data_IF_333053081542
#
_entry.id   IF_333053081542
#
_cell.length_a   1.000
_cell.length_b   1.000
_cell.length_c   1.000
_cell.angle_alpha   90.00
_cell.angle_beta   90.00
_cell.angle_gamma   90.00
#
_symmetry.space_group_name_H-M   'P 1'
#
loop_
_entity.id
_entity.type
_entity.pdbx_description
1 polymer ?
#
# COMPACT_ATOMS: atom_id res chain seq x y z
N UNK A 1 -1.55 26.02 -24.10
CA UNK A 1 -1.88 23.84 -24.38
C UNK A 1 -2.04 22.88 -23.15
N UNK A 2 -3.30 22.28 -23.06
CA UNK A 2 -2.83 21.51 -21.63
C UNK A 2 -2.14 20.08 -21.95
N UNK A 3 -0.95 20.18 -21.44
CA UNK A 3 0.36 19.48 -21.73
C UNK A 3 -0.08 18.06 -20.84
N UNK A 4 -1.34 17.65 -20.12
CA UNK A 4 -2.00 16.47 -19.81
C UNK A 4 -2.77 16.00 -21.13
N UNK A 5 -3.23 16.81 -21.88
CA UNK A 5 -4.06 16.14 -22.58
C UNK A 5 -4.18 16.13 -24.25
N UNK A 6 -4.85 15.65 -25.08
CA UNK A 6 -5.08 15.80 -26.66
C UNK A 6 -5.64 16.87 -26.90
N UNK A 7 -5.25 17.99 -28.33
CA UNK A 7 -6.35 18.68 -28.37
C UNK A 7 -7.73 18.18 -28.30
N UNK A 8 -7.86 17.69 -28.49
CA UNK A 8 -9.36 16.75 -28.11
C UNK A 8 -9.76 16.75 -27.16
N UNK A 9 -9.03 17.06 -26.11
CA UNK A 9 -9.42 16.79 -24.20
C UNK A 9 -9.27 15.25 -24.23
N UNK A 10 -8.25 14.29 -24.67
CA UNK A 10 -8.56 13.10 -24.25
C UNK A 10 -7.11 13.06 -23.18
N UNK A 11 -6.68 13.08 -22.37
CA UNK A 11 -5.84 13.23 -20.90
C UNK A 11 -4.58 11.82 -20.91
N UNK A 12 -3.41 12.23 -21.16
CA UNK A 12 -2.41 11.06 -21.61
C UNK A 12 -2.13 10.83 -20.11
N UNK A 13 -1.82 9.06 -20.00
CA UNK A 13 -2.13 8.13 -19.05
C UNK A 13 -0.10 8.07 -19.36
N UNK A 14 -0.36 6.71 -19.86
CA UNK A 14 1.26 5.83 -20.15
C UNK A 14 2.31 7.65 -20.86
N UNK A 15 1.44 8.09 -21.90
CA UNK A 15 2.25 9.34 -22.44
C UNK A 15 3.06 10.27 -21.48
N UNK A 16 2.63 10.47 -20.61
CA UNK A 16 3.13 11.05 -19.56
C UNK A 16 4.37 10.59 -19.04
N UNK A 17 5.17 9.55 -18.92
CA UNK A 17 6.26 8.84 -18.20
C UNK A 17 7.07 8.43 -19.76
N UNK A 18 8.60 9.27 -19.18
CA UNK A 18 9.64 9.13 -20.04
C UNK A 18 9.73 7.08 -20.59
N UNK A 19 9.47 6.79 -19.70
CA UNK A 19 9.58 5.12 -19.65
C UNK A 19 8.89 4.53 -20.59
N UNK A 20 7.09 4.45 -21.08
CA UNK A 20 6.47 4.71 -21.91
C UNK A 20 6.32 5.35 -22.92
N UNK A 21 7.34 5.79 -23.46
CA UNK A 21 7.34 6.52 -25.10
C UNK A 21 7.74 5.67 -25.58
N UNK A 22 6.83 5.68 -26.90
CA UNK A 22 6.70 4.40 -28.44
C UNK A 22 7.87 5.26 -29.09
N UNK A 23 7.94 6.46 -29.07
CA UNK A 23 9.10 7.02 -29.93
C UNK A 23 9.24 8.26 -29.72
N UNK A 24 11.00 8.88 -30.25
CA UNK A 24 11.43 9.49 -29.59
C UNK A 24 10.86 11.36 -30.48
N UNK A 25 10.44 10.88 -31.68
CA UNK A 25 9.21 12.52 -32.48
C UNK A 25 7.92 12.73 -31.59
N UNK A 26 7.59 11.51 -30.66
CA UNK A 26 6.18 12.24 -30.29
C UNK A 26 6.33 12.09 -28.28
N UNK A 27 7.19 13.14 -28.16
CA UNK A 27 7.46 13.04 -26.67
C UNK A 27 6.28 13.69 -26.02
N UNK A 28 5.23 13.17 -25.54
CA UNK A 28 4.41 13.89 -24.71
C UNK A 28 4.41 13.80 -23.10
N UNK A 29 5.77 13.25 -22.72
CA UNK A 29 6.48 13.04 -21.64
C UNK A 29 6.80 14.28 -20.22
N UNK A 30 5.89 14.21 -19.44
CA UNK A 30 5.93 15.11 -18.52
C UNK A 30 6.81 14.97 -17.10
N UNK A 31 7.13 13.38 -17.13
CA UNK A 31 7.37 12.84 -15.79
C UNK A 31 8.41 11.79 -16.52
N UNK A 32 9.27 11.37 -15.05
CA UNK A 32 10.05 10.09 -15.14
C UNK A 32 9.66 8.88 -13.74
N UNK A 33 8.94 8.18 -14.07
CA UNK A 33 9.17 6.91 -12.85
C UNK A 33 9.65 6.72 -12.15
N UNK A 34 11.45 7.36 -12.39
CA UNK A 34 12.27 6.93 -11.34
C UNK A 34 11.82 7.46 -10.25
N UNK A 35 12.85 7.44 -8.75
CA UNK A 35 12.51 7.96 -8.15
C UNK A 35 13.01 9.19 -7.74
N UNK A 36 13.90 9.66 -9.07
CA UNK A 36 14.88 10.74 -9.22
C UNK A 36 14.70 11.21 -10.21
N UNK A 37 15.02 12.85 -10.60
CA UNK A 37 15.04 13.51 -11.69
C UNK A 37 15.60 12.75 -12.91
N UNK A 38 15.20 12.75 -13.83
CA UNK A 38 15.86 12.05 -14.94
C UNK A 38 15.86 12.41 -16.52
N UNK A 39 17.13 12.59 -16.94
CA UNK A 39 16.37 13.32 -18.40
C UNK A 39 15.84 14.43 -18.72
N UNK A 40 15.97 15.59 -17.97
CA UNK A 40 15.10 16.52 -17.43
C UNK A 40 13.58 16.49 -17.62
N UNK A 41 13.08 15.31 -17.02
CA UNK A 41 12.12 14.93 -16.77
C UNK A 41 12.21 15.18 -14.99
N UNK A 42 11.25 15.72 -14.42
CA UNK A 42 10.42 15.16 -13.22
C UNK A 42 10.69 14.34 -12.59
N UNK A 43 10.68 13.56 -11.95
CA UNK A 43 10.15 12.40 -10.76
C UNK A 43 9.13 12.40 -10.17
N UNK A 44 8.04 11.69 -10.71
CA UNK A 44 6.74 11.99 -10.20
C UNK A 44 6.47 11.72 -8.55
N UNK A 45 7.48 10.21 -8.45
CA UNK A 45 7.64 9.98 -7.09
C UNK A 45 8.01 10.99 -5.91
N UNK A 46 8.71 11.39 -6.32
CA UNK A 46 10.18 12.74 -5.46
C UNK A 46 8.67 13.55 -5.40
N UNK A 47 7.95 14.22 -6.29
CA UNK A 47 6.88 15.34 -6.11
C UNK A 47 5.70 14.67 -5.63
N UNK A 48 5.66 13.45 -5.72
CA UNK A 48 4.66 12.72 -4.64
C UNK A 48 4.98 12.25 -3.24
N UNK A 49 6.41 12.69 -3.17
CA UNK A 49 6.71 12.36 -1.29
C UNK A 49 7.00 14.40 -1.27
N UNK A 50 6.96 15.18 -1.86
CA UNK A 50 7.63 16.23 -1.45
C UNK A 50 5.99 16.92 -1.27
N UNK A 51 4.83 16.36 -1.96
CA UNK A 51 3.44 17.06 -1.67
C UNK A 51 3.20 16.52 -0.38
N UNK A 52 3.36 14.92 0.29
CA UNK A 52 3.30 14.92 1.77
C UNK A 52 1.87 14.50 1.89
N UNK A 53 0.95 14.64 0.99
CA UNK A 53 -0.09 14.32 0.97
C UNK A 53 -1.09 13.20 1.33
N UNK A 54 -0.95 12.96 2.31
CA UNK A 54 -2.00 11.71 2.43
C UNK A 54 -3.27 11.50 1.67
N UNK A 55 -3.90 12.38 1.14
CA UNK A 55 -5.30 12.30 0.54
C UNK A 55 -4.98 12.59 -1.04
N UNK A 56 -3.74 12.23 -1.23
CA UNK A 56 -3.49 13.11 -2.68
C UNK A 56 -3.97 14.08 -3.39
N UNK A 57 -4.96 14.56 -2.47
CA UNK A 57 -5.89 16.01 -3.48
C UNK A 57 -5.09 16.71 -3.78
N UNK A 58 -4.33 17.49 -3.25
CA UNK A 58 -3.18 18.66 -3.42
C UNK A 58 -1.90 18.04 -5.00
N UNK A 59 -1.58 16.71 -4.72
CA UNK A 59 -0.95 16.85 -5.43
C UNK A 59 -1.32 16.36 -7.01
N UNK A 60 -2.86 16.03 -6.62
CA UNK A 60 -3.23 15.77 -7.85
C UNK A 60 -3.64 16.79 -9.03
N UNK A 61 -4.10 18.12 -8.16
CA UNK A 61 -4.29 19.56 -8.93
C UNK A 61 -2.63 20.14 -8.96
N UNK A 62 -1.63 20.17 -8.58
CA UNK A 62 -0.59 20.94 -8.69
C UNK A 62 0.35 19.86 -9.79
N UNK A 63 -0.02 18.58 -9.52
CA UNK A 63 0.82 17.57 -10.38
C UNK A 63 0.16 17.22 -11.97
N UNK A 64 -1.21 16.88 -11.88
CA UNK A 64 -1.78 16.81 -13.12
C UNK A 64 -3.27 17.59 -13.08
N UNK A 65 -4.18 16.88 -14.13
CA UNK A 65 -5.02 17.37 -14.53
C UNK A 65 -6.27 17.31 -13.94
N UNK A 66 -5.91 17.54 -12.23
CA UNK A 66 -7.04 17.48 -11.31
C UNK A 66 -6.93 15.92 -10.73
N UNK A 67 -7.71 15.65 -10.01
CA UNK A 67 -8.44 14.44 -9.16
C UNK A 67 -8.92 13.23 -10.12
N UNK A 68 -9.60 13.52 -10.99
CA UNK A 68 -10.10 12.84 -11.77
C UNK A 68 -8.84 12.06 -13.05
N UNK A 69 -7.94 12.91 -13.12
CA UNK A 69 -6.76 12.70 -13.71
C UNK A 69 -6.24 11.66 -13.37
N UNK A 70 -5.74 11.63 -12.18
CA UNK A 70 -4.91 11.13 -10.59
C UNK A 70 -6.07 9.76 -10.78
N UNK A 71 -7.20 9.68 -10.34
CA UNK A 71 -7.93 8.76 -10.20
C UNK A 71 -7.78 7.78 -11.94
N UNK A 72 -7.81 7.76 -12.95
CA UNK A 72 -7.39 7.63 -14.02
C UNK A 72 -6.24 6.65 -14.05
N UNK A 73 -5.09 7.60 -13.89
CA UNK A 73 -4.03 6.71 -13.63
C UNK A 73 -3.66 5.69 -12.31
N UNK A 74 -4.34 5.78 -11.17
CA UNK A 74 -4.26 4.98 -10.55
C UNK A 74 -5.08 3.55 -11.06
N UNK A 75 -6.09 3.72 -11.50
CA UNK A 75 -6.29 2.43 -11.95
C UNK A 75 -5.85 1.45 -13.34
N UNK A 76 -5.17 2.27 -13.86
CA UNK A 76 -4.25 1.34 -14.49
C UNK A 76 -2.68 0.27 -14.01
N UNK A 77 -3.44 -0.76 -14.27
CA UNK A 77 -2.49 -1.88 -13.91
C UNK A 77 -1.21 -1.37 -14.05
N UNK A 78 -0.45 -0.98 -14.65
CA UNK A 78 0.78 -0.88 -14.93
C UNK A 78 1.64 0.25 -13.97
N UNK A 79 0.81 1.08 -13.22
CA UNK A 79 1.30 2.18 -12.77
C UNK A 79 1.30 1.66 -10.91
N UNK A 80 0.34 0.30 -10.87
CA UNK A 80 -0.20 0.06 -9.40
C UNK A 80 0.80 -0.50 -8.81
N UNK A 81 2.11 -1.17 -9.23
CA UNK A 81 3.36 -1.44 -8.19
C UNK A 81 3.90 -0.05 -7.47
N UNK A 82 4.28 1.53 -8.78
CA UNK A 82 4.70 2.22 -8.07
C UNK A 82 4.05 3.01 -7.54
N UNK A 83 2.67 2.92 -7.36
CA UNK A 83 1.63 3.61 -6.61
C UNK A 83 1.64 2.97 -4.81
N UNK A 84 1.36 1.34 -5.37
CA UNK A 84 1.35 0.99 -3.83
C UNK A 84 2.64 0.83 -3.12
N UNK A 85 3.42 1.11 -3.60
CA UNK A 85 5.02 1.13 -2.96
C UNK A 85 5.32 2.61 -2.82
N UNK A 86 4.89 3.67 -3.44
CA UNK A 86 4.69 5.03 -2.81
C UNK A 86 4.18 5.38 -1.74
N UNK A 87 2.62 5.56 -1.54
CA UNK A 87 1.67 5.18 -0.77
C UNK A 87 2.03 4.62 0.54
N UNK A 88 2.31 3.52 0.76
CA UNK A 88 3.73 2.63 1.79
C UNK A 88 4.10 3.46 2.33
N UNK A 89 5.72 4.03 1.32
CA UNK A 89 6.13 4.59 1.90
C UNK A 89 6.22 6.17 2.02
N UNK A 90 4.70 7.00 1.84
CA UNK A 90 4.53 8.07 2.39
C UNK A 90 3.93 8.03 3.71
N UNK A 91 2.51 6.81 4.18
CA UNK A 91 2.19 6.49 5.29
C UNK A 91 3.67 6.30 6.21
N UNK A 92 4.41 5.78 5.64
CA UNK A 92 5.73 5.50 6.98
C UNK A 92 6.41 6.67 7.45
N UNK A 93 6.43 7.49 5.82
CA UNK A 93 6.83 9.10 6.49
C UNK A 93 6.56 9.50 7.86
N UNK A 94 4.64 9.74 6.98
CA UNK A 94 4.28 10.67 8.07
C UNK A 94 4.18 10.04 9.18
N UNK A 95 4.01 8.49 9.64
CA UNK A 95 4.20 7.96 11.02
C UNK A 95 5.21 8.20 11.43
N UNK A 96 6.51 8.16 10.73
CA UNK A 96 7.64 8.13 11.68
C UNK A 96 7.75 9.64 12.23
N UNK A 97 7.46 10.65 11.12
CA UNK A 97 7.48 11.72 12.02
C UNK A 97 6.76 12.10 12.92
N UNK A 98 5.36 11.74 13.19
CA UNK A 98 4.46 11.67 13.75
C UNK A 98 5.32 11.02 15.42
N UNK A 99 5.55 9.75 15.47
CA UNK A 99 6.00 9.15 16.51
C UNK A 99 7.31 10.38 17.17
N UNK A 100 8.02 10.39 16.20
CA UNK A 100 9.34 11.21 16.75
C UNK A 100 8.53 12.55 17.30
N UNK A 101 7.55 13.10 16.67
CA UNK A 101 7.19 14.54 17.99
C UNK A 101 6.43 14.10 19.18
N UNK A 102 5.96 12.20 19.06
CA UNK A 102 5.09 12.06 19.72
C UNK A 102 6.25 11.58 21.00
N UNK A 103 7.87 10.76 20.62
CA UNK A 103 8.09 11.03 21.63
C UNK A 103 9.28 12.35 22.40
N UNK A 104 9.11 12.86 21.03
CA UNK A 104 9.41 14.45 21.82
C UNK A 104 8.81 15.22 23.18
N UNK A 105 7.31 14.79 23.11
CA UNK A 105 6.28 15.11 24.27
C UNK A 105 6.74 14.34 25.32
N UNK A 106 6.75 12.97 24.92
CA UNK A 106 6.76 12.12 25.87
C UNK A 106 8.13 12.68 26.82
N UNK A 107 9.58 12.64 26.33
CA UNK A 107 10.68 13.21 27.12
C UNK A 107 10.64 14.45 27.47
N UNK A 108 9.33 15.44 27.16
CA UNK A 108 9.36 16.99 27.67
C UNK A 108 9.06 16.45 29.38
N UNK A 109 9.78 17.15 30.52
CA UNK A 109 9.03 17.15 31.87
C UNK A 109 7.80 17.76 31.96
N UNK A 110 7.86 18.89 31.24
CA UNK A 110 6.83 20.50 31.34
C UNK A 110 5.82 19.86 30.85
N UNK A 111 5.69 18.89 30.01
CA UNK A 111 4.06 18.66 28.80
C UNK A 111 3.19 17.79 30.42
N UNK A 112 2.12 18.43 30.37
CA UNK A 112 0.87 18.45 30.40
C UNK A 112 0.59 16.64 29.58
N UNK A 113 0.77 16.52 28.49
CA UNK A 113 0.70 15.46 28.15
C UNK A 113 1.63 13.90 27.99
N UNK A 114 3.01 14.33 28.73
CA UNK A 114 3.75 13.53 28.48
C UNK A 114 3.38 12.20 28.71
N UNK A 115 2.30 11.66 30.00
CA UNK A 115 2.20 10.77 30.15
C UNK A 115 1.31 10.26 29.16
N UNK A 116 0.30 10.74 28.23
CA UNK A 116 -0.36 10.28 27.37
C UNK A 116 0.19 9.74 26.35
N UNK A 117 1.51 10.79 25.69
CA UNK A 117 2.38 10.31 24.69
C UNK A 117 3.25 9.10 25.47
N UNK A 118 3.53 9.06 26.21
CA UNK A 118 4.16 7.79 26.62
C UNK A 118 3.21 6.67 26.97
N UNK A 119 2.03 6.45 27.36
CA UNK A 119 1.03 5.80 27.02
C UNK A 119 0.98 5.20 25.92
N UNK A 120 0.78 5.95 24.51
CA UNK A 120 0.67 5.95 23.49
C UNK A 120 1.74 5.01 22.84
N UNK A 121 3.66 5.23 23.15
CA UNK A 121 4.50 4.88 22.76
C UNK A 121 4.44 3.17 23.32
N UNK A 122 3.85 3.04 24.67
CA UNK A 122 3.85 1.81 24.93
C UNK A 122 3.02 0.94 24.65
N UNK A 123 1.48 1.59 23.85
CA UNK A 123 0.72 0.69 23.41
C UNK A 123 1.22 0.25 22.20
N UNK A 124 2.65 0.49 21.29
CA UNK A 124 2.75 0.10 20.45
C UNK A 124 1.83 0.08 19.00
N UNK A 125 1.02 0.77 18.82
CA UNK A 125 -0.17 0.69 17.63
C UNK A 125 0.45 0.84 16.35
N UNK A 126 1.96 0.95 16.08
CA UNK A 126 2.51 1.10 14.82
C UNK A 126 2.92 -0.10 14.61
N UNK A 127 3.34 -0.79 15.18
CA UNK A 127 3.73 -2.44 14.92
C UNK A 127 2.90 -3.10 14.22
N UNK A 128 3.59 -3.57 12.83
CA UNK A 128 2.58 -4.26 12.30
C UNK A 128 2.12 -5.67 12.62
N UNK A 129 1.04 -5.77 12.13
CA UNK A 129 -0.01 -6.50 12.41
C UNK A 129 0.51 -7.79 12.45
N UNK A 130 1.39 -8.22 11.88
CA UNK A 130 2.18 -9.63 11.91
C UNK A 130 3.19 -10.05 13.46
N UNK A 131 3.18 -8.16 14.10
CA UNK A 131 4.38 -8.71 15.51
C UNK A 131 3.08 -8.41 16.11
N UNK A 132 2.39 -7.70 15.99
CA UNK A 132 1.13 -7.45 16.97
C UNK A 132 0.30 -8.66 17.08
N UNK A 133 -0.05 -9.36 16.05
CA UNK A 133 -0.74 -10.88 16.00
C UNK A 133 0.21 -11.49 16.71
N UNK A 134 1.63 -11.99 16.82
CA UNK A 134 2.52 -12.25 17.37
C UNK A 134 2.57 -12.24 19.00
N UNK A 135 2.00 -10.90 19.50
CA UNK A 135 1.79 -10.49 20.66
C UNK A 135 0.94 -10.91 21.53
N UNK A 136 -0.66 -11.24 20.35
CA UNK A 136 -2.22 -11.20 20.65
C UNK A 136 -2.14 -12.62 20.23
N UNK A 137 -1.59 -13.64 19.72
CA UNK A 137 -2.07 -14.53 19.33
C UNK A 137 -1.65 -15.91 21.05
N UNK A 138 -2.45 -15.06 22.05
CA UNK A 138 -3.00 -15.96 22.95
C UNK A 138 -2.97 -17.10 22.52
N UNK A 139 -2.70 -18.01 23.28
CA UNK A 139 -2.59 -19.49 23.32
C UNK A 139 -4.25 -20.10 22.90
N UNK A 140 -4.77 -20.20 22.33
CA UNK A 140 -6.08 -20.58 21.98
C UNK A 140 -6.98 -20.22 21.21
N UNK A 141 -6.73 -19.23 20.65
CA UNK A 141 -7.65 -18.95 19.02
C UNK A 141 -7.30 -19.35 17.76
N UNK A 142 -7.33 -20.73 16.83
CA UNK A 142 -6.98 -20.83 15.77
C UNK A 142 -7.04 -20.24 14.74
N UNK A 143 -6.13 -19.51 14.06
CA UNK A 143 -6.08 -18.60 12.78
C UNK A 143 -7.14 -19.02 11.63
N UNK A 144 -8.27 -18.12 11.17
CA UNK A 144 -8.66 -18.78 9.66
C UNK A 144 -8.17 -20.20 8.89
N UNK A 145 -6.96 -19.62 8.73
CA UNK A 145 -5.76 -20.63 8.29
C UNK A 145 -5.79 -22.25 8.50
N UNK A 146 -5.66 -22.20 10.12
CA UNK A 146 -5.57 -23.33 10.97
C UNK A 146 -7.13 -24.43 10.79
N UNK A 147 -8.17 -23.48 11.24
CA UNK A 147 -9.44 -23.59 10.91
C UNK A 147 -9.77 -24.80 9.61
N UNK A 148 -9.34 -23.57 8.70
CA UNK A 148 -9.64 -24.27 7.26
C UNK A 148 -8.63 -25.60 7.09
N UNK A 149 -7.69 -25.97 7.21
CA UNK A 149 -6.32 -27.10 7.23
C UNK A 149 -7.05 -27.91 7.80
N UNK A 150 -7.14 -27.80 9.26
CA UNK A 150 -8.35 -28.90 10.12
C UNK A 150 -9.37 -28.98 9.25
N UNK A 151 -10.05 -28.56 9.43
CA UNK A 151 -11.39 -28.93 8.28
C UNK A 151 -10.83 -29.58 7.06
N UNK A 152 -9.74 -29.15 6.12
CA UNK A 152 -9.53 -30.23 5.50
C UNK A 152 -9.35 -31.57 5.58
N UNK A 153 -8.33 -31.50 6.95
CA UNK A 153 -7.83 -33.18 7.53
C UNK A 153 -8.92 -33.62 8.04
N UNK A 154 -9.68 -33.18 8.12
CA UNK A 154 -11.06 -33.90 8.93
C UNK A 154 -11.64 -34.75 7.66
N UNK A 155 -12.21 -34.03 6.20
CA UNK A 155 -13.07 -34.20 5.46
C UNK A 155 -11.99 -35.03 4.62
N UNK A 156 -10.59 -35.62 4.53
CA UNK A 156 -9.66 -36.36 4.06
C UNK A 156 -9.88 -37.93 5.07
N UNK A 157 -9.80 -37.77 6.29
CA UNK A 157 -9.97 -39.22 7.40
C UNK A 157 -11.38 -39.26 6.85
N UNK A 158 -12.43 -38.55 6.75
CA UNK A 158 -13.64 -39.37 6.66
C UNK A 158 -14.00 -39.75 5.37
N UNK A 159 -13.59 -39.18 4.25
CA UNK A 159 -13.15 -39.92 3.19
C UNK A 159 -11.98 -41.44 2.90
N UNK A 160 -11.50 -41.50 3.66
CA UNK A 160 -10.53 -42.29 3.96
C UNK A 160 -11.46 -43.58 4.52
N UNK A 161 -12.40 -43.29 5.61
CA UNK A 161 -13.42 -44.07 6.40
C UNK A 161 -13.86 -44.81 6.00
N UNK A 162 -14.96 -44.24 4.63
CA UNK A 162 -15.97 -44.53 4.33
C UNK A 162 -15.62 -45.84 3.30
N UNK A 163 -14.22 -45.16 2.46
CA UNK A 163 -13.62 -46.03 1.08
C UNK A 163 -13.09 -47.38 2.06
N UNK A 164 -12.62 -47.48 3.28
CA UNK A 164 -12.67 -48.72 3.86
C UNK A 164 -13.77 -49.29 4.71
N UNK A 165 -14.66 -48.54 5.27
CA UNK A 165 -16.11 -49.12 5.31
C UNK A 165 -16.69 -49.95 3.90
N UNK A 166 -16.74 -49.35 2.76
CA UNK A 166 -16.85 -49.92 1.28
C UNK A 166 -16.39 -50.92 1.22
N UNK A 167 -15.24 -51.09 1.45
CA UNK A 167 -13.74 -52.38 0.78
C UNK A 167 -14.63 -53.24 1.93
N UNK A 168 -14.87 -52.96 3.40
CA UNK A 168 -15.48 -53.91 4.49
C UNK A 168 -16.93 -54.56 3.67
N UNK A 169 -17.55 -53.68 3.47
CA UNK A 169 -18.90 -54.32 3.16
C UNK A 169 -18.94 -54.87 1.68
N UNK A 170 -17.75 -54.54 0.94
CA UNK A 170 -17.67 -55.70 -0.63
C UNK A 170 -16.53 -57.24 0.05
N UNK A 171 -16.96 -57.57 1.49
CA UNK A 171 -16.17 -58.21 1.29
C UNK A 171 -17.08 -59.57 1.97
N UNK A 172 -18.42 -59.12 2.77
CA UNK A 172 -19.24 -60.17 3.15
C UNK A 172 -20.85 -60.25 1.54
#
# INVERSE_FOLDING_TARGET
MNKFATPQGKRYLEGLFFEKRRSADQDTAVYTLKDRDHNGYPSLYRLYMEANDPTEWRFAHEHLDGYEHWTMLCECEWFQPFLTRWRKELELKIRGAALLAIREEAANPESKSAFLANKLLLAGGWKDKEEADASKRGRGRPSKKDIMDEAKAQAEALQTLNDDLKRLESLN
#
